data_IF_919889832233
#
_entry.id   IF_919889832233
#
_cell.length_a   1.000
_cell.length_b   1.000
_cell.length_c   1.000
_cell.angle_alpha   90.00
_cell.angle_beta   90.00
_cell.angle_gamma   90.00
#
_symmetry.space_group_name_H-M   'P 1'
#
loop_
_entity.id
_entity.type
_entity.pdbx_description
1 polymer ?
#
# COMPACT_ATOMS: atom_id res chain seq x y z
N UNK A 1 20.16 -11.23 -42.15
CA UNK A 1 19.34 -10.03 -42.13
C UNK A 1 19.16 -9.22 -41.22
N UNK A 2 19.75 -8.07 -41.02
CA UNK A 2 19.20 -6.90 -40.01
C UNK A 2 17.78 -6.64 -39.86
N UNK A 3 17.31 -7.32 -38.53
CA UNK A 3 16.28 -6.78 -38.13
C UNK A 3 16.24 -5.29 -38.19
N UNK A 4 15.62 -4.95 -38.84
CA UNK A 4 15.03 -2.59 -38.63
C UNK A 4 14.30 -2.31 -37.40
N UNK A 5 14.08 -1.67 -36.87
CA UNK A 5 13.95 -1.62 -35.84
C UNK A 5 12.68 -1.17 -35.92
N UNK A 6 11.68 -1.81 -35.20
CA UNK A 6 9.94 -1.32 -35.45
C UNK A 6 10.18 0.26 -35.00
N UNK A 7 9.47 1.09 -35.79
CA UNK A 7 8.93 2.21 -35.54
C UNK A 7 7.67 2.49 -34.54
N UNK A 8 8.37 2.94 -33.24
CA UNK A 8 7.40 2.81 -32.24
C UNK A 8 6.28 3.83 -32.56
N UNK A 9 6.14 4.82 -33.33
CA UNK A 9 5.16 5.74 -33.72
C UNK A 9 3.93 5.00 -34.30
N UNK A 10 4.44 3.97 -35.32
CA UNK A 10 3.54 2.66 -36.28
C UNK A 10 2.81 2.16 -35.47
N UNK A 11 2.94 1.48 -34.31
CA UNK A 11 2.42 0.40 -33.83
C UNK A 11 1.24 0.98 -32.88
N UNK A 12 -0.10 0.75 -33.83
CA UNK A 12 -1.57 1.76 -33.21
C UNK A 12 -1.81 0.28 -32.24
N UNK A 13 -1.07 0.38 -30.96
CA UNK A 13 -1.30 -1.14 -30.14
C UNK A 13 -3.22 -0.83 -29.98
N UNK A 14 -3.81 -0.97 -30.43
CA UNK A 14 -5.15 -1.36 -29.96
C UNK A 14 -4.97 -2.28 -29.29
N UNK A 15 -5.54 -2.48 -27.90
CA UNK A 15 -5.85 -3.52 -27.35
C UNK A 15 -7.20 -4.46 -27.68
N UNK A 16 -7.27 -5.86 -26.96
CA UNK A 16 -8.30 -6.34 -27.61
C UNK A 16 -9.75 -5.75 -27.29
N UNK A 17 -10.19 -5.11 -26.66
CA UNK A 17 -12.08 -4.45 -26.64
C UNK A 17 -11.72 -3.31 -27.50
N UNK A 18 -10.64 -2.55 -28.00
CA UNK A 18 -10.53 -1.93 -28.87
C UNK A 18 -10.72 -2.55 -30.73
N UNK A 19 -10.28 -3.55 -30.44
CA UNK A 19 -10.63 -4.84 -31.96
C UNK A 19 -11.71 -4.74 -31.71
N UNK A 20 -12.57 -5.07 -31.15
CA UNK A 20 -14.32 -5.45 -30.80
C UNK A 20 -15.12 -4.32 -30.54
N UNK A 21 -14.38 -2.82 -31.18
CA UNK A 21 -15.22 -1.99 -30.82
C UNK A 21 -15.62 -1.29 -29.11
N UNK A 22 -15.31 -2.00 -28.56
CA UNK A 22 -15.14 -1.21 -27.19
C UNK A 22 -13.66 -0.13 -27.06
N UNK A 23 -14.30 1.05 -27.28
CA UNK A 23 -13.40 1.93 -26.76
C UNK A 23 -13.49 2.49 -25.19
N UNK A 24 -14.65 2.43 -24.46
CA UNK A 24 -14.84 2.22 -23.14
C UNK A 24 -15.69 1.17 -22.04
N UNK A 25 -14.57 0.52 -21.64
CA UNK A 25 -14.93 -0.52 -21.04
C UNK A 25 -16.33 -0.38 -20.22
N UNK A 26 -16.70 0.86 -19.31
CA UNK A 26 -17.15 1.01 -18.40
C UNK A 26 -18.73 1.38 -18.89
N UNK A 27 -18.53 2.09 -19.97
CA UNK A 27 -20.00 1.92 -21.22
C UNK A 27 -20.47 0.99 -21.59
N UNK A 28 -19.75 0.30 -21.80
CA UNK A 28 -20.24 -1.47 -22.84
C UNK A 28 -20.58 -2.40 -21.32
N UNK A 29 -19.96 -2.12 -20.12
CA UNK A 29 -20.54 -2.94 -19.04
C UNK A 29 -22.10 -2.22 -18.87
N UNK A 30 -22.31 -0.78 -19.03
CA UNK A 30 -23.72 -0.14 -18.73
C UNK A 30 -24.57 -1.02 -19.99
N UNK A 31 -24.02 -0.81 -21.09
CA UNK A 31 -25.12 -1.53 -21.98
C UNK A 31 -24.37 -3.16 -22.56
N UNK A 32 -24.06 -3.83 -21.88
CA UNK A 32 -23.53 -4.84 -22.39
C UNK A 32 -23.98 -6.10 -23.39
N UNK A 33 -25.45 -5.41 -23.17
CA UNK A 33 -26.49 -5.97 -24.71
C UNK A 33 -26.16 -5.82 -25.87
N UNK A 34 -25.69 -5.11 -26.29
CA UNK A 34 -25.07 -3.98 -27.47
C UNK A 34 -23.82 -4.83 -28.03
N UNK A 35 -23.02 -5.21 -27.02
CA UNK A 35 -21.49 -5.89 -27.21
C UNK A 35 -21.65 -7.49 -26.74
N UNK A 36 -20.75 -8.31 -27.50
CA UNK A 36 -20.35 -9.28 -27.17
C UNK A 36 -19.62 -9.84 -25.97
N UNK A 37 -19.88 -9.00 -24.82
CA UNK A 37 -19.09 -9.14 -23.43
C UNK A 37 -20.31 -9.78 -22.58
N UNK A 38 -20.14 -10.22 -21.59
CA UNK A 38 -20.64 -10.72 -20.09
C UNK A 38 -20.08 -9.98 -18.90
N UNK A 39 -20.07 -9.39 -18.78
CA UNK A 39 -19.76 -8.70 -17.21
C UNK A 39 -19.57 -9.45 -16.24
N UNK A 40 -18.92 -10.12 -15.03
CA UNK A 40 -18.65 -10.66 -13.74
C UNK A 40 -18.95 -9.24 -12.89
N UNK A 41 -20.14 -9.60 -12.60
CA UNK A 41 -20.57 -7.67 -11.92
C UNK A 41 -20.13 -8.47 -10.33
N UNK A 42 -19.47 -9.69 -9.89
CA UNK A 42 -19.79 -10.27 -8.34
C UNK A 42 -18.47 -10.18 -7.99
N UNK A 43 -17.53 -9.96 -7.50
CA UNK A 43 -16.62 -10.05 -6.34
C UNK A 43 -17.11 -11.13 -5.02
N UNK A 44 -15.92 -12.14 -5.27
CA UNK A 44 -15.47 -13.32 -3.75
C UNK A 44 -14.65 -12.95 -2.93
N UNK A 45 -14.00 -12.22 -3.52
CA UNK A 45 -12.11 -12.20 -2.93
C UNK A 45 -12.46 -11.44 -1.58
N UNK A 46 -12.88 -10.23 -1.79
CA UNK A 46 -12.31 -9.01 -0.37
C UNK A 46 -14.00 -8.93 0.70
N UNK A 47 -13.84 -9.04 1.60
CA UNK A 47 -15.30 -9.16 2.61
C UNK A 47 -16.23 -7.26 2.10
N UNK A 48 -17.49 -7.63 2.21
CA UNK A 48 -18.20 -6.42 1.73
C UNK A 48 -17.82 -5.01 1.87
N UNK A 49 -16.89 -4.68 2.97
CA UNK A 49 -17.03 -3.08 3.76
C UNK A 49 -15.20 -2.48 2.34
N UNK A 50 -14.71 -3.76 2.01
CA UNK A 50 -13.56 -3.50 0.85
C UNK A 50 -13.78 -3.66 -0.04
N UNK A 51 -14.91 -4.49 -0.48
CA UNK A 51 -15.54 -4.69 -1.94
C UNK A 51 -16.13 -3.35 -2.32
N UNK A 52 -17.12 -3.05 -1.44
CA UNK A 52 -17.60 -1.73 -1.63
C UNK A 52 -16.70 -0.73 -2.13
N UNK A 53 -16.01 -0.55 -1.09
CA UNK A 53 -14.92 0.36 -1.39
C UNK A 53 -14.50 0.71 -2.86
N UNK A 54 -13.33 -0.58 -2.82
CA UNK A 54 -13.07 -0.91 -4.50
C UNK A 54 -14.07 -0.53 -5.71
N UNK A 55 -15.20 -0.98 -5.53
CA UNK A 55 -16.27 -1.17 -6.72
C UNK A 55 -16.82 0.65 -6.69
N UNK A 56 -16.76 1.14 -5.59
CA UNK A 56 -17.02 2.85 -5.73
C UNK A 56 -16.12 3.55 -5.97
N UNK A 57 -14.44 2.80 -6.03
CA UNK A 57 -13.80 4.21 -6.31
C UNK A 57 -12.94 3.39 -7.86
N UNK A 58 -13.64 2.30 -8.55
CA UNK A 58 -12.84 2.07 -9.76
C UNK A 58 -13.78 1.39 -10.84
N UNK A 59 -15.42 1.22 -10.26
CA UNK A 59 -15.84 0.98 -11.18
C UNK A 59 -17.34 1.34 -11.17
N UNK A 60 -17.96 2.56 -10.56
CA UNK A 60 -18.71 3.25 -10.05
C UNK A 60 -19.74 2.12 -9.57
N UNK A 61 -19.23 1.19 -8.51
CA UNK A 61 -20.53 1.03 -7.71
C UNK A 61 -21.24 -0.51 -8.26
N UNK A 62 -20.23 -0.68 -9.68
CA UNK A 62 -21.46 -1.82 -10.32
C UNK A 62 -21.59 -2.92 -10.17
N UNK A 63 -19.70 -3.32 -9.59
CA UNK A 63 -19.07 -4.66 -8.93
C UNK A 63 -19.70 -4.64 -7.57
N UNK A 64 -20.40 -5.72 -7.70
CA UNK A 64 -20.95 -6.04 -5.73
C UNK A 64 -19.96 -6.96 -5.64
N UNK A 65 -20.46 -6.78 -3.54
CA UNK A 65 -19.17 -8.03 -3.27
C UNK A 65 -20.22 -8.88 -2.47
N UNK A 66 -20.27 -10.08 -2.62
CA UNK A 66 -20.73 -11.33 -2.10
C UNK A 66 -21.02 -11.03 -1.01
N UNK A 67 -22.31 -10.59 -0.78
CA UNK A 67 -22.81 -9.94 0.72
C UNK A 67 -22.66 -10.37 1.88
N UNK A 68 -22.39 -12.11 1.78
CA UNK A 68 -22.34 -13.31 2.53
C UNK A 68 -20.77 -13.60 2.77
N UNK A 69 -19.89 -12.73 1.88
CA UNK A 69 -18.28 -12.79 2.55
C UNK A 69 -18.55 -12.44 4.09
N UNK A 70 -18.11 -13.21 4.99
CA UNK A 70 -17.65 -12.57 6.59
C UNK A 70 -15.89 -12.51 6.55
N UNK A 71 -15.60 -12.03 7.45
CA UNK A 71 -14.31 -12.09 7.66
C UNK A 71 -13.66 -13.67 8.22
N UNK A 72 -12.87 -14.30 7.51
CA UNK A 72 -12.56 -15.39 7.52
C UNK A 72 -11.38 -15.60 8.81
N UNK A 73 -10.62 -14.97 9.18
CA UNK A 73 -9.82 -14.70 9.96
C UNK A 73 -9.78 -13.52 11.35
N UNK A 74 -10.02 -13.73 12.54
CA UNK A 74 -10.53 -12.78 13.39
C UNK A 74 -9.18 -11.97 13.44
N UNK A 75 -8.88 -11.04 13.85
CA UNK A 75 -7.57 -9.97 14.09
C UNK A 75 -8.54 -8.82 14.94
N UNK A 76 -7.38 -9.29 16.09
CA UNK A 76 -7.66 -8.09 17.22
C UNK A 76 -6.28 -7.79 17.90
N UNK A 77 -6.17 -6.61 17.76
CA UNK A 77 -4.47 -6.54 18.10
C UNK A 77 -4.95 -5.36 19.62
N UNK A 78 -4.04 -5.73 20.54
CA UNK A 78 -3.86 -5.26 21.84
C UNK A 78 -3.52 -3.85 21.85
N UNK A 79 -4.53 -2.87 22.35
CA UNK A 79 -4.08 -1.22 22.05
C UNK A 79 -4.25 -0.89 20.92
N UNK A 80 -4.79 -1.37 19.75
CA UNK A 80 -5.09 -0.74 18.66
C UNK A 80 -6.28 -1.61 18.39
N UNK A 81 -7.15 -0.25 18.19
CA UNK A 81 -8.58 -0.63 17.61
C UNK A 81 -8.67 -0.83 16.29
N UNK A 82 -9.10 -1.73 15.82
CA UNK A 82 -8.99 -2.56 14.51
C UNK A 82 -10.77 -2.59 13.66
N UNK A 83 -10.62 -2.04 12.57
CA UNK A 83 -11.47 -2.31 11.83
C UNK A 83 -11.48 -3.22 10.70
N UNK A 84 -11.84 -3.67 9.97
CA UNK A 84 -11.77 -4.36 8.12
C UNK A 84 -11.20 -3.20 7.68
N UNK A 85 -11.22 -2.18 7.75
CA UNK A 85 -10.99 -0.54 6.88
C UNK A 85 -10.13 0.24 7.83
N UNK A 86 -8.71 0.20 7.99
CA UNK A 86 -7.93 1.42 8.69
C UNK A 86 -7.40 2.08 7.58
N UNK A 87 -7.41 3.18 8.14
CA UNK A 87 -6.25 4.95 7.81
C UNK A 87 -5.53 5.41 8.92
N UNK A 88 -4.53 5.06 8.69
CA UNK A 88 -3.21 5.07 9.31
C UNK A 88 -2.84 6.58 9.56
N UNK A 89 -2.77 7.43 9.76
CA UNK A 89 -2.24 9.13 9.32
C UNK A 89 -1.14 9.08 9.85
N UNK A 90 -0.04 9.38 9.21
CA UNK A 90 1.16 10.26 9.76
C UNK A 90 1.72 11.56 9.20
N UNK A 91 2.43 12.40 9.93
CA UNK A 91 2.32 13.61 9.62
C UNK A 91 4.01 13.87 9.29
N UNK A 92 3.87 14.39 8.09
CA UNK A 92 4.86 14.24 6.67
C UNK A 92 5.90 15.68 6.80
N UNK A 93 5.41 16.62 8.01
CA UNK A 93 6.16 17.94 8.04
C UNK A 93 6.82 17.99 9.01
N UNK A 94 6.76 16.93 10.04
CA UNK A 94 7.38 16.47 11.05
C UNK A 94 9.08 15.82 10.78
N UNK A 95 9.29 15.60 10.13
CA UNK A 95 10.62 14.84 9.41
C UNK A 95 10.98 15.39 8.76
N UNK A 96 12.54 15.65 9.20
CA UNK A 96 13.69 15.93 8.45
C UNK A 96 14.13 15.48 6.98
N UNK A 97 14.98 16.03 6.34
CA UNK A 97 15.15 15.89 4.78
C UNK A 97 15.93 14.14 4.93
N UNK A 98 16.18 13.63 6.37
CA UNK A 98 16.89 12.24 6.31
C UNK A 98 15.85 11.19 6.15
N UNK A 99 14.74 11.66 6.98
CA UNK A 99 14.00 10.85 7.52
C UNK A 99 12.52 10.62 6.86
N UNK A 100 12.69 11.97 6.00
CA UNK A 100 11.33 12.59 5.78
C UNK A 100 11.45 11.81 3.84
N UNK A 101 10.88 12.33 2.92
CA UNK A 101 10.59 12.51 1.47
C UNK A 101 12.23 12.06 1.02
N UNK A 102 12.16 10.94 0.31
CA UNK A 102 13.64 10.81 -0.33
C UNK A 102 13.28 10.23 -1.63
N UNK A 103 14.43 9.96 -2.61
CA UNK A 103 14.22 9.16 -3.94
C UNK A 103 15.58 8.68 -4.40
N UNK A 104 15.37 7.34 -4.72
CA UNK A 104 16.49 6.90 -5.63
C UNK A 104 15.96 6.19 -6.64
N UNK A 105 17.09 6.91 -8.16
CA UNK A 105 16.91 6.72 -9.28
C UNK A 105 15.05 6.88 -9.76
N UNK A 106 14.72 8.10 -9.33
CA UNK A 106 13.17 8.83 -9.49
C UNK A 106 12.59 8.08 -8.76
N UNK A 107 12.26 6.50 -8.11
CA UNK A 107 11.32 6.59 -7.14
C UNK A 107 11.41 6.69 -5.42
N UNK A 108 10.20 7.49 -5.50
CA UNK A 108 9.93 7.83 -3.88
C UNK A 108 10.53 6.72 -3.19
N UNK A 109 10.46 7.44 -2.01
CA UNK A 109 10.54 6.59 -0.45
C UNK A 109 9.58 7.77 0.70
N UNK A 110 9.74 7.07 1.56
CA UNK A 110 9.70 7.82 3.34
C UNK A 110 9.85 7.06 4.29
N UNK A 111 11.49 7.25 4.67
CA UNK A 111 11.80 6.20 5.80
C UNK A 111 11.12 6.67 6.84
N UNK A 112 10.76 7.07 7.50
CA UNK A 112 9.39 7.03 9.03
C UNK A 112 8.26 5.61 8.17
N UNK A 113 7.76 5.97 7.09
CA UNK A 113 6.94 5.26 6.32
C UNK A 113 7.06 3.80 6.37
N UNK A 114 8.53 3.76 6.05
CA UNK A 114 8.62 2.33 5.21
C UNK A 114 8.59 1.64 7.00
N UNK A 115 9.95 2.02 7.80
CA UNK A 115 10.08 1.93 9.30
C UNK A 115 9.16 1.32 10.45
N UNK A 116 7.75 2.45 10.20
CA UNK A 116 6.85 2.14 10.74
C UNK A 116 5.71 0.95 10.11
N UNK A 117 5.72 0.41 9.00
CA UNK A 117 4.76 -0.47 8.43
C UNK A 117 5.64 -1.92 8.31
N UNK A 118 6.88 -1.72 8.29
CA UNK A 118 7.72 -3.11 9.23
C UNK A 118 7.39 -3.18 10.73
N UNK A 119 7.42 -2.39 10.98
CA UNK A 119 7.26 -2.66 12.49
C UNK A 119 5.52 -2.84 13.53
N UNK A 120 4.72 -1.84 12.60
CA UNK A 120 3.23 -2.51 12.15
C UNK A 120 3.10 -3.88 11.90
N UNK A 121 3.96 -4.38 10.97
CA UNK A 121 3.65 -5.74 10.58
C UNK A 121 4.33 -6.72 11.19
N UNK A 122 5.31 -6.70 12.07
CA UNK A 122 5.52 -7.14 12.92
C UNK A 122 4.89 -7.33 14.41
N UNK A 123 4.43 -6.43 14.69
CA UNK A 123 3.23 -6.30 15.58
C UNK A 123 1.91 -7.10 15.41
N UNK A 124 1.79 -7.07 14.39
CA UNK A 124 0.55 -7.56 13.57
C UNK A 124 0.85 -9.02 13.81
N UNK A 125 2.05 -9.61 13.65
CA UNK A 125 2.57 -11.14 13.42
C UNK A 125 2.48 -11.43 14.55
N UNK A 126 3.30 -10.72 15.55
CA UNK A 126 3.39 -11.42 17.08
C UNK A 126 1.97 -11.64 18.00
N UNK A 127 0.74 -10.46 17.47
CA UNK A 127 -0.43 -10.34 17.88
C UNK A 127 -1.37 -11.66 17.44
N UNK A 128 -0.96 -12.20 16.57
CA UNK A 128 -1.48 -13.25 15.78
C UNK A 128 -1.09 -14.66 16.53
N UNK A 129 0.66 -14.75 16.07
CA UNK A 129 1.15 -15.55 17.30
C UNK A 129 0.58 -16.22 18.52
N UNK A 130 0.73 -15.10 19.00
CA UNK A 130 -0.24 -15.28 20.68
C UNK A 130 -1.19 -15.41 20.27
N UNK A 131 -2.19 -15.00 19.81
CA UNK A 131 -3.82 -15.20 20.23
C UNK A 131 -4.65 -16.43 19.00
N UNK A 132 -3.67 -16.63 18.25
CA UNK A 132 -4.34 -17.59 16.89
C UNK A 132 -3.47 -18.43 16.06
N UNK A 133 -2.93 -19.32 17.66
CA UNK A 133 -2.12 -20.71 17.23
C UNK A 133 -3.26 -21.80 16.78
N UNK A 134 -2.57 -22.11 15.37
CA UNK A 134 -3.06 -23.23 14.55
C UNK A 134 -4.31 -22.37 13.03
N UNK A 135 -3.61 -21.29 12.96
CA UNK A 135 -4.36 -20.23 12.07
C UNK A 135 -3.19 -19.71 11.19
N UNK A 136 -3.13 -19.92 10.47
CA UNK A 136 -2.35 -19.25 9.64
C UNK A 136 -2.75 -18.33 9.15
N UNK A 137 -1.63 -16.88 8.74
CA UNK A 137 -2.08 -15.17 8.11
C UNK A 137 -1.49 -15.21 7.25
N UNK A 138 -1.46 -14.65 6.33
CA UNK A 138 -0.98 -13.99 5.28
C UNK A 138 -1.10 -12.45 5.59
N UNK A 139 0.15 -12.02 5.68
CA UNK A 139 0.26 -10.13 5.65
C UNK A 139 0.98 -9.79 4.32
N UNK A 140 0.41 -8.76 3.35
CA UNK A 140 0.84 -7.84 2.23
C UNK A 140 1.58 -6.80 2.54
N UNK A 141 2.50 -6.24 2.13
CA UNK A 141 2.80 -4.81 2.12
C UNK A 141 2.88 -4.38 1.07
N UNK A 142 2.28 -3.19 0.40
CA UNK A 142 2.16 -2.94 -1.30
C UNK A 142 2.64 -1.89 -0.80
N UNK A 143 3.38 -1.04 -1.85
CA UNK A 143 4.01 0.27 -2.02
C UNK A 143 3.91 0.50 -3.39
N UNK A 144 3.26 1.90 -3.99
CA UNK A 144 3.21 2.25 -5.58
C UNK A 144 4.83 2.34 -5.72
N UNK A 145 5.61 2.88 -5.19
CA UNK A 145 6.93 3.09 -5.39
C UNK A 145 7.98 1.91 -5.46
N UNK A 146 8.92 1.37 -5.95
CA UNK A 146 9.99 0.25 -6.01
C UNK A 146 11.11 1.01 -4.70
N UNK A 147 11.36 2.10 -4.35
CA UNK A 147 12.19 2.12 -3.47
C UNK A 147 11.75 2.19 -2.06
N UNK A 148 10.46 2.19 -2.31
CA UNK A 148 9.59 1.90 -1.00
C UNK A 148 9.44 0.57 -0.09
N UNK A 149 9.01 0.06 -1.44
CA UNK A 149 9.10 -1.50 -1.07
C UNK A 149 10.67 -2.22 -1.14
N UNK A 150 11.60 -1.42 -1.91
CA UNK A 150 12.54 -2.08 -1.18
C UNK A 150 13.52 -1.42 0.17
N UNK A 151 12.99 -0.56 0.69
CA UNK A 151 13.32 -0.20 2.16
C UNK A 151 13.00 -1.48 2.93
N UNK A 152 11.28 -1.57 2.42
CA UNK A 152 11.01 -2.51 3.81
C UNK A 152 11.27 -3.34 3.79
N UNK A 153 11.40 -4.27 2.03
CA UNK A 153 11.93 -5.68 1.94
C UNK A 153 13.10 -5.82 2.40
N UNK A 154 14.08 -4.87 2.61
CA UNK A 154 15.36 -4.75 3.09
C UNK A 154 15.18 -4.96 4.75
N UNK A 155 14.74 -3.99 5.45
CA UNK A 155 14.18 -4.14 6.65
C UNK A 155 13.80 -6.26 6.73
N UNK A 156 12.87 -6.18 6.38
CA UNK A 156 12.27 -7.95 6.39
C UNK A 156 13.41 -9.12 6.26
N UNK A 157 15.03 -8.83 5.27
CA UNK A 157 15.32 -9.49 4.83
C UNK A 157 16.80 -9.34 6.41
N UNK A 158 17.21 -8.05 6.69
CA UNK A 158 18.07 -8.16 7.39
C UNK A 158 17.43 -8.50 9.07
N UNK A 159 15.87 -7.88 9.33
CA UNK A 159 15.65 -8.96 10.52
C UNK A 159 14.18 -9.39 9.86
N UNK A 160 14.27 -10.73 10.08
CA UNK A 160 13.12 -11.66 9.65
C UNK A 160 12.31 -11.21 10.84
N UNK A 161 10.84 -11.67 10.48
CA UNK A 161 9.68 -11.95 11.44
C UNK A 161 9.43 -13.23 10.93
N UNK A 162 9.93 -13.61 12.00
CA UNK A 162 9.62 -15.46 12.22
C UNK A 162 8.37 -15.88 13.57
N UNK A 163 7.15 -15.77 12.49
CA UNK A 163 6.00 -16.37 13.43
C UNK A 163 5.70 -17.52 12.39
N UNK A 164 5.58 -18.26 12.80
CA UNK A 164 5.30 -19.75 12.29
C UNK A 164 3.82 -19.93 11.43
N UNK A 165 2.81 -18.89 12.04
CA UNK A 165 1.58 -19.28 11.66
C UNK A 165 1.61 -17.75 10.92
N UNK A 166 2.54 -17.03 10.71
CA UNK A 166 2.12 -15.71 9.62
C UNK A 166 3.33 -15.40 8.60
N UNK A 167 2.73 -15.66 7.43
CA UNK A 167 4.19 -15.04 6.42
C UNK A 167 3.29 -13.88 5.80
N UNK A 168 4.42 -12.95 5.92
CA UNK A 168 4.57 -11.36 5.15
C UNK A 168 5.63 -11.15 4.09
N UNK A 169 4.48 -10.90 2.99
CA UNK A 169 5.09 -10.24 1.98
C UNK A 169 5.24 -8.66 1.72
N UNK A 170 5.96 -8.14 1.08
CA UNK A 170 6.34 -6.91 0.70
C UNK A 170 6.48 -6.80 -0.87
N UNK A 171 6.51 -5.64 -1.60
CA UNK A 171 6.12 -5.60 -2.88
C UNK A 171 5.40 -4.21 -3.40
N UNK A 172 6.02 -4.24 -4.83
CA UNK A 172 5.16 -3.14 -5.79
C UNK A 172 3.81 -3.53 -6.15
N UNK A 173 2.72 -2.66 -6.37
CA UNK A 173 1.49 -2.86 -7.07
C UNK A 173 2.09 -3.87 -7.77
N UNK A 174 2.82 -4.19 -8.83
CA UNK A 174 3.46 -5.00 -9.98
C UNK A 174 3.61 -6.59 -9.74
N UNK A 175 4.40 -6.42 -8.81
CA UNK A 175 5.01 -7.65 -8.13
C UNK A 175 3.51 -8.81 -7.26
N UNK A 176 2.85 -7.98 -6.65
CA UNK A 176 1.40 -8.33 -5.95
C UNK A 176 0.37 -8.51 -7.21
N UNK A 177 0.65 -8.85 -8.90
CA UNK A 177 -0.53 -8.92 -9.25
C UNK A 177 -0.60 -10.52 -9.40
N UNK A 178 -1.98 -10.76 -9.08
CA UNK A 178 -2.28 -12.24 -9.17
C UNK A 178 -2.55 -12.59 -7.42
N UNK A 179 -1.87 -11.77 -6.61
CA UNK A 179 -1.39 -12.66 -5.33
C UNK A 179 -2.82 -11.72 -4.65
N UNK A 180 -2.80 -12.59 -3.35
CA UNK A 180 -3.72 -11.75 -2.49
C UNK A 180 -3.45 -12.05 -0.46
N UNK A 181 -4.08 -11.26 0.29
CA UNK A 181 -3.62 -11.55 1.71
C UNK A 181 -4.89 -11.09 2.69
N UNK A 182 -4.57 -12.20 4.04
CA UNK A 182 -5.64 -12.00 4.46
C UNK A 182 -5.91 -10.40 5.16
N UNK A 183 -4.55 -9.78 5.25
CA UNK A 183 -4.56 -8.52 5.53
C UNK A 183 -3.66 -7.71 4.43
N UNK A 184 -3.53 -6.37 4.73
CA UNK A 184 -3.01 -5.70 3.32
C UNK A 184 -2.83 -4.45 3.96
N UNK A 185 -1.33 -3.98 4.14
CA UNK A 185 -0.89 -2.37 4.22
C UNK A 185 -0.46 -2.52 3.00
N UNK A 186 -1.16 -1.13 2.98
CA UNK A 186 -0.66 -0.50 1.53
C UNK A 186 -0.61 1.00 1.81
N UNK A 187 0.93 1.01 1.56
CA UNK A 187 1.76 2.35 1.93
C UNK A 187 1.87 3.53 1.04
N UNK A 188 1.01 4.42 1.04
CA UNK A 188 0.82 5.94 0.04
C UNK A 188 1.50 6.91 0.46
N UNK A 189 3.35 6.42 0.01
CA UNK A 189 3.96 7.73 0.58
C UNK A 189 4.02 8.33 -0.79
N UNK A 190 4.50 9.74 -0.68
CA UNK A 190 4.26 10.63 -1.61
C UNK A 190 5.63 11.01 -2.21
N UNK A 191 5.45 11.22 -3.84
CA UNK A 191 6.80 12.35 -3.70
C UNK A 191 6.96 13.46 -3.24
N UNK A 192 8.15 13.78 -3.37
CA UNK A 192 8.24 15.75 -2.99
C UNK A 192 7.61 16.48 -3.39
N UNK A 193 7.18 15.89 -4.76
CA UNK A 193 5.76 16.95 -4.98
C UNK A 193 4.61 16.10 -5.99
N UNK A 194 3.40 16.27 -5.44
CA UNK A 194 2.10 15.71 -5.94
C UNK A 194 1.30 16.06 -7.02
N UNK A 195 0.92 15.70 -8.01
CA UNK A 195 0.11 16.33 -9.23
C UNK A 195 -0.90 15.19 -9.37
N UNK A 196 -1.59 15.70 -10.08
CA UNK A 196 -2.98 14.62 -10.43
C UNK A 196 -2.57 13.51 -12.07
N UNK A 197 -1.20 13.94 -12.43
CA UNK A 197 -0.38 12.79 -13.31
C UNK A 197 0.48 11.88 -12.10
N UNK A 198 1.06 12.34 -10.66
CA UNK A 198 1.73 11.40 -10.40
C UNK A 198 1.18 9.61 -9.75
N UNK A 199 2.17 9.23 -10.01
CA UNK A 199 2.10 7.29 -10.06
C UNK A 199 1.01 6.94 -8.91
N UNK A 200 1.24 7.61 -7.45
CA UNK A 200 0.14 7.08 -6.37
C UNK A 200 -1.35 7.54 -6.48
N UNK A 201 -1.40 8.86 -7.76
CA UNK A 201 -2.95 9.28 -8.13
C UNK A 201 -3.80 8.07 -9.19
N UNK A 202 -3.00 7.22 -9.51
CA UNK A 202 -3.15 6.49 -10.83
C UNK A 202 -3.99 5.81 -10.14
N UNK A 203 -5.68 5.49 -10.53
CA UNK A 203 -6.56 4.85 -10.02
C UNK A 203 -6.58 3.32 -9.77
N UNK A 204 -5.63 2.75 -11.64
CA UNK A 204 -5.34 1.73 -11.72
C UNK A 204 -4.48 0.88 -10.42
N UNK A 205 -3.55 1.57 -10.08
CA UNK A 205 -2.37 1.36 -9.39
C UNK A 205 -3.36 1.05 -7.66
N UNK A 206 -3.76 2.43 -7.32
CA UNK A 206 -4.56 2.33 -6.27
C UNK A 206 -5.49 0.89 -5.88
N UNK A 207 -6.32 0.78 -7.08
CA UNK A 207 -7.41 -0.16 -7.42
C UNK A 207 -6.47 -1.69 -6.69
N UNK A 208 -5.44 -2.11 -7.58
CA UNK A 208 -4.64 -2.91 -7.46
C UNK A 208 -4.53 -3.46 -5.98
N UNK A 209 -3.80 -2.23 -5.49
CA UNK A 209 -3.34 -2.15 -4.36
C UNK A 209 -4.23 -2.62 -2.98
N UNK A 210 -5.29 -1.97 -2.95
CA UNK A 210 -6.50 -2.10 -2.26
C UNK A 210 -7.53 -3.43 -2.47
N UNK A 211 -7.59 -4.06 -3.72
CA UNK A 211 -8.10 -5.12 -4.01
C UNK A 211 -7.51 -6.41 -3.85
N UNK A 212 -6.15 -6.43 -3.28
CA UNK A 212 -5.60 -7.31 -2.91
C UNK A 212 -6.10 -8.01 -1.37
N UNK A 213 -6.26 -7.25 -0.99
CA UNK A 213 -6.78 -7.34 0.81
C UNK A 213 -7.87 -8.16 0.96
N UNK A 214 -8.04 -9.41 1.49
CA UNK A 214 -9.74 -10.24 1.46
C UNK A 214 -9.68 -10.03 3.01
N UNK A 215 -10.09 -9.63 3.99
CA UNK A 215 -10.44 -9.46 5.51
C UNK A 215 -10.01 -8.01 6.11
N UNK A 216 -8.95 -7.93 6.17
CA UNK A 216 -8.43 -6.36 6.73
C UNK A 216 -7.40 -5.56 5.43
N UNK A 217 -7.80 -4.05 5.78
CA UNK A 217 -7.10 -3.21 5.21
C UNK A 217 -6.40 -2.08 5.74
N UNK A 218 -5.48 -1.86 5.49
CA UNK A 218 -4.46 -0.89 6.37
C UNK A 218 -4.20 0.46 5.25
N UNK A 219 -4.96 1.30 5.25
CA UNK A 219 -4.13 2.40 4.39
C UNK A 219 -3.47 3.51 5.26
N UNK A 220 -1.98 3.26 4.85
CA UNK A 220 -1.15 3.89 5.58
C UNK A 220 -0.93 5.24 5.17
N UNK A 221 -0.99 6.73 4.93
CA UNK A 221 -0.56 8.08 4.18
C UNK A 221 -0.55 8.99 5.11
N UNK A 222 0.05 9.44 4.32
CA UNK A 222 -0.04 11.11 5.04
C UNK A 222 -1.36 11.80 5.42
N UNK A 223 -1.32 12.49 6.82
CA UNK A 223 -2.57 13.37 7.03
C UNK A 223 -2.33 14.87 7.47
N UNK A 224 -1.31 15.39 6.97
CA UNK A 224 -1.13 17.06 7.05
C UNK A 224 -1.68 17.26 6.32
N UNK A 225 -2.44 18.57 6.15
CA UNK A 225 -3.69 19.48 5.51
C UNK A 225 -2.59 19.89 4.79
N UNK A 226 -1.32 20.32 4.74
CA UNK A 226 -0.19 20.56 3.29
C UNK A 226 0.38 19.35 2.47
N UNK A 227 -0.33 18.12 2.53
CA UNK A 227 0.21 17.39 1.53
C UNK A 227 -1.11 15.87 1.48
N UNK A 228 -2.07 16.47 0.80
CA UNK A 228 -3.22 15.87 0.68
C UNK A 228 -3.08 15.44 -0.84
N UNK A 229 -3.05 13.86 -0.62
CA UNK A 229 -2.46 13.10 -2.39
C UNK A 229 -4.06 12.99 -2.33
N UNK A 230 -4.84 13.45 -3.50
CA UNK A 230 -6.16 13.88 -4.00
C UNK A 230 -6.88 12.03 -4.14
N UNK A 231 -5.85 11.29 -4.32
CA UNK A 231 -7.12 9.49 -4.39
C UNK A 231 -7.46 9.35 -2.74
N UNK A 232 -6.56 9.56 -1.73
CA UNK A 232 -6.20 9.37 -0.70
C UNK A 232 -8.05 10.63 0.16
N UNK A 233 -7.87 12.07 -0.39
CA UNK A 233 -9.20 12.26 -0.24
C UNK A 233 -10.18 11.98 -0.85
N UNK A 234 -10.39 11.05 -2.17
CA UNK A 234 -11.36 10.38 -2.60
C UNK A 234 -12.03 9.10 -1.72
N UNK A 235 -10.84 8.50 -1.66
CA UNK A 235 -11.16 7.27 -0.95
C UNK A 235 -11.78 7.60 0.45
N UNK A 236 -11.36 8.83 1.00
CA UNK A 236 -12.35 9.38 2.49
C UNK A 236 -13.47 9.49 2.12
N UNK A 237 -13.78 10.13 1.07
CA UNK A 237 -15.35 10.87 0.88
C UNK A 237 -16.26 9.61 0.36
N UNK A 238 -15.58 8.57 -0.30
CA UNK A 238 -16.86 7.81 -0.52
C UNK A 238 -16.44 5.88 0.68
N UNK A 239 -15.84 6.54 1.41
CA UNK A 239 -15.96 5.51 2.80
C UNK A 239 -16.44 6.22 3.57
N UNK A 240 -17.93 5.42 4.58
CA UNK A 240 -18.39 6.09 5.59
C UNK A 240 -17.95 5.84 6.71
N UNK A 241 -18.20 6.56 7.63
CA UNK A 241 -16.98 6.85 9.18
C UNK A 241 -17.35 5.48 9.67
N UNK A 242 -18.28 4.97 9.69
CA UNK A 242 -18.54 3.98 10.77
C UNK A 242 -17.68 2.79 9.92
N UNK A 243 -17.82 2.16 8.93
CA UNK A 243 -17.09 1.16 8.23
C UNK A 243 -15.34 1.41 8.46
N UNK A 244 -14.78 2.63 8.67
CA UNK A 244 -13.42 2.48 8.77
C UNK A 244 -12.98 3.25 10.53
N UNK A 245 -11.81 2.74 10.70
CA UNK A 245 -11.01 3.57 11.76
C UNK A 245 -10.52 4.45 11.37
N UNK A 246 -9.73 5.26 12.12
CA UNK A 246 -9.13 6.32 11.82
C UNK A 246 -8.01 6.35 13.01
N UNK A 247 -6.52 6.76 12.41
CA UNK A 247 -5.55 5.79 13.39
C UNK A 247 -4.35 7.03 13.17
N UNK A 248 -3.33 6.91 14.27
CA UNK A 248 -2.28 8.53 13.86
C UNK A 248 -1.21 7.40 14.09
N UNK A 249 0.01 7.23 13.65
CA UNK A 249 1.03 6.45 13.58
C UNK A 249 1.62 6.94 14.89
N UNK A 250 1.80 8.23 15.21
CA UNK A 250 2.53 8.23 16.38
C UNK A 250 1.65 7.97 17.82
N UNK A 251 0.26 7.67 18.12
CA UNK A 251 -0.23 6.86 19.34
C UNK A 251 0.13 6.05 18.92
N UNK A 252 -0.11 4.98 17.80
CA UNK A 252 0.49 3.60 17.40
C UNK A 252 2.07 3.48 17.77
N UNK A 253 2.90 3.81 17.87
CA UNK A 253 3.98 4.13 18.09
C UNK A 253 4.61 3.66 19.60
N UNK A 254 3.43 4.31 20.58
CA UNK A 254 3.26 4.34 21.76
C UNK A 254 2.97 2.79 22.39
N UNK A 255 1.77 2.22 21.43
CA UNK A 255 1.31 0.97 21.95
C UNK A 255 2.39 -0.22 21.29
N UNK A 256 3.15 0.16 20.14
CA UNK A 256 4.14 -1.14 19.55
C UNK A 256 4.78 -0.77 20.45
N UNK A 257 5.90 0.45 21.03
CA UNK A 257 7.39 0.46 21.39
C UNK A 257 7.15 0.68 23.20
N UNK A 258 6.29 1.29 23.44
CA UNK A 258 6.13 1.86 24.87
C UNK A 258 6.43 3.13 24.97
N UNK A 259 6.40 3.65 23.79
CA UNK A 259 6.87 5.34 23.87
C UNK A 259 6.55 6.11 22.55
N UNK A 260 6.01 7.25 22.75
CA UNK A 260 5.73 8.04 21.72
C UNK A 260 6.63 8.72 20.51
N UNK A 261 6.57 8.49 19.80
CA UNK A 261 7.43 9.36 18.59
C UNK A 261 8.92 8.76 18.49
N UNK A 262 8.50 7.07 18.83
CA UNK A 262 9.82 6.17 18.90
C UNK A 262 10.90 6.40 17.77
N UNK A 263 10.08 6.28 16.68
CA UNK A 263 11.09 5.79 15.13
C UNK A 263 11.98 6.94 15.26
N UNK A 264 11.21 8.58 15.49
CA UNK A 264 12.15 10.00 15.60
C UNK A 264 12.86 9.91 16.30
N UNK A 265 12.69 9.20 17.62
CA UNK A 265 13.87 9.77 18.45
C UNK A 265 14.99 9.08 18.84
N UNK A 266 14.67 7.38 17.90
CA UNK A 266 15.68 6.37 17.89
C UNK A 266 16.17 6.17 16.87
N UNK A 267 16.16 6.77 15.99
CA UNK A 267 16.66 6.79 14.03
C UNK A 267 17.85 7.54 14.34
N UNK A 268 18.52 7.03 13.53
CA UNK A 268 19.93 7.65 13.11
C UNK A 268 19.93 7.18 11.87
N UNK A 269 19.71 8.30 10.97
CA UNK A 269 20.35 8.26 9.55
C UNK A 269 21.36 8.75 9.05
N UNK A 270 22.65 7.89 8.26
CA UNK A 270 24.56 8.53 7.73
C UNK A 270 23.85 8.11 6.64
N UNK A 271 23.80 9.24 6.02
CA UNK A 271 24.35 9.35 4.13
C UNK A 271 25.81 9.53 4.42
N UNK A 272 26.28 8.46 3.56
CA UNK A 272 27.59 8.50 3.02
C UNK A 272 27.67 9.27 1.53
N UNK A 273 27.47 10.19 1.51
CA UNK A 273 27.92 11.12 0.15
C UNK A 273 29.00 11.42 -0.13
N UNK A 274 29.76 11.25 -0.95
CA UNK A 274 31.51 11.92 -1.97
C UNK A 274 30.82 13.45 -1.53
N UNK A 275 31.78 14.28 -1.46
CA UNK A 275 31.71 15.80 -1.05
C UNK A 275 31.19 16.43 -2.24
N UNK A 276 30.66 15.98 -3.43
CA UNK A 276 30.86 16.77 -4.71
C UNK A 276 29.61 16.07 -5.57
N UNK A 277 28.88 15.56 -5.18
CA UNK A 277 27.59 15.18 -5.87
C UNK A 277 26.46 15.55 -5.58
N UNK A 278 25.74 16.49 -5.86
CA UNK A 278 24.15 16.48 -6.54
C UNK A 278 23.81 15.50 -7.41
N UNK A 279 23.03 14.42 -6.76
CA UNK A 279 22.03 13.68 -7.32
C UNK A 279 23.02 12.62 -8.20
N UNK A 280 23.55 11.81 -6.94
CA UNK A 280 24.41 10.51 -7.74
C UNK A 280 23.31 9.53 -7.36
N UNK A 281 23.46 8.10 -8.08
CA UNK A 281 22.96 6.63 -7.90
C UNK A 281 23.43 5.98 -6.76
N UNK A 282 24.58 6.35 -6.75
CA UNK A 282 25.41 5.84 -5.87
C UNK A 282 25.65 6.32 -4.57
N UNK A 283 24.51 6.99 -3.52
CA UNK A 283 24.46 7.45 -2.17
C UNK A 283 24.15 6.32 -1.80
N UNK A 284 24.79 5.71 -1.05
CA UNK A 284 24.51 4.73 0.08
C UNK A 284 23.76 5.10 1.29
N UNK A 285 23.04 4.98 1.65
CA UNK A 285 22.21 5.14 3.34
C UNK A 285 22.60 3.84 3.90
N UNK A 286 23.01 4.23 5.18
CA UNK A 286 22.87 3.31 6.20
C UNK A 286 22.11 4.05 7.43
N UNK A 287 21.17 3.28 7.44
CA UNK A 287 19.78 3.73 8.58
C UNK A 287 20.63 2.52 9.65
N UNK A 288 20.72 3.01 11.21
CA UNK A 288 20.67 2.64 12.07
C UNK A 288 19.74 2.83 12.80
N UNK A 289 18.67 2.09 13.60
CA UNK A 289 17.89 1.58 14.25
C UNK A 289 18.59 1.57 15.86
N UNK A 290 18.57 2.04 16.87
CA UNK A 290 18.93 1.95 18.22
C UNK A 290 18.82 0.11 18.41
N UNK A 291 19.88 -0.90 18.90
CA UNK A 291 19.45 -1.99 19.05
C UNK A 291 18.81 -2.23 20.50
N UNK A 292 18.57 -1.33 21.07
CA UNK A 292 17.91 -1.49 22.54
C UNK A 292 15.85 -0.97 22.18
N UNK A 293 15.78 -0.82 20.95
CA UNK A 293 14.49 -0.64 20.90
C UNK A 293 13.58 -1.99 20.56
N UNK A 294 14.92 -3.30 20.24
CA UNK A 294 13.98 -3.89 19.41
C UNK A 294 14.32 -5.63 20.23
N UNK A 295 14.84 -5.39 21.45
CA UNK A 295 14.82 -6.61 22.40
C UNK A 295 13.53 -6.35 23.26
#
# INVERSE_FOLDING_TARGET
KQIQPIDQNQINLENIYQMVGIDNIRSAIQDYKRYPIVPLLTQYRSVPVIGNLVSRFSYDGMVKPFAYRAPQKPLQLDGIPTKTLNFIGFDIQEFDSLTGIGAINESAFHLYAAIFTYNMARYMAEQIAAKYSGTDYTIGIVCPYGAEAKAISQLLERRPIDQANCKISCGTVHSFQGDECDIMLVVMNPPAKVSAGTHINNENIVNVAMSRARDYLFLVAPSSDGYQIPVMKHIGNITNDSDRQLLKSWELEKTIFGDDDYIRNHTSVTCHLPVNVYYDSAAEYEVRIDDHALD
#
